data_IF_362937230795
#
_entry.id   IF_362937230795
#
_cell.length_a   1.000
_cell.length_b   1.000
_cell.length_c   1.000
_cell.angle_alpha   90.00
_cell.angle_beta   90.00
_cell.angle_gamma   90.00
#
_symmetry.space_group_name_H-M   'P 1'
#
loop_
_entity.id
_entity.type
_entity.pdbx_description
1 polymer ?
#
# COMPACT_ATOMS: atom_id res chain seq x y z
N UNK A 1 10.94 54.70 39.68
CA UNK A 1 10.66 53.45 39.40
C UNK A 1 9.72 53.68 38.34
N UNK A 2 10.67 53.68 37.31
CA UNK A 2 9.91 53.52 35.49
C UNK A 2 9.48 52.29 34.92
N UNK A 3 8.48 51.79 35.05
CA UNK A 3 8.35 50.63 34.55
C UNK A 3 8.09 50.33 32.89
N UNK A 4 8.87 50.11 32.59
CA UNK A 4 9.08 50.21 30.89
C UNK A 4 7.95 49.03 30.46
N UNK A 5 6.94 49.62 30.08
CA UNK A 5 5.95 49.04 29.16
C UNK A 5 6.46 48.29 28.20
N UNK A 6 6.71 47.31 27.60
CA UNK A 6 6.91 46.33 26.23
C UNK A 6 5.84 46.14 25.57
N UNK A 7 5.12 46.95 24.97
CA UNK A 7 4.20 46.80 23.97
C UNK A 7 4.14 45.72 22.66
N UNK A 8 5.82 45.54 22.28
CA UNK A 8 6.67 45.05 21.53
C UNK A 8 6.33 43.25 21.99
N UNK A 9 6.54 42.88 22.81
CA UNK A 9 6.67 41.39 23.54
C UNK A 9 5.35 40.79 23.42
N UNK A 10 4.39 41.84 24.00
CA UNK A 10 2.92 41.23 23.89
C UNK A 10 2.28 41.03 22.73
N UNK A 11 2.88 41.98 21.69
CA UNK A 11 1.72 41.99 20.33
C UNK A 11 2.32 40.27 19.74
N UNK A 12 3.65 40.30 19.88
CA UNK A 12 4.62 38.97 19.57
C UNK A 12 3.40 37.34 19.56
N UNK A 13 3.13 37.64 21.40
CA UNK A 13 2.86 36.46 22.17
C UNK A 13 1.08 36.25 21.36
N UNK A 14 0.44 37.66 20.72
CA UNK A 14 -1.05 37.61 20.72
C UNK A 14 -1.04 36.86 18.82
N UNK A 15 0.04 37.04 18.20
CA UNK A 15 0.13 36.50 16.79
C UNK A 15 0.40 35.05 16.79
N UNK A 16 1.62 34.59 17.50
CA UNK A 16 1.45 33.09 17.98
C UNK A 16 0.24 32.07 18.58
N UNK A 17 -0.79 32.79 18.85
CA UNK A 17 -2.03 32.23 19.57
C UNK A 17 -2.70 31.95 18.51
N UNK A 18 -2.48 32.19 17.09
CA UNK A 18 -4.00 32.50 16.24
C UNK A 18 -3.16 30.61 14.93
N UNK A 19 -1.55 30.46 15.53
CA UNK A 19 -1.47 29.65 14.23
C UNK A 19 -1.97 28.44 14.74
N UNK A 20 -2.71 28.20 15.68
CA UNK A 20 -2.53 26.49 16.47
C UNK A 20 -3.89 26.16 15.44
N UNK A 21 -3.88 25.90 14.02
CA UNK A 21 -4.75 24.93 13.39
C UNK A 21 -4.44 23.78 13.73
N UNK A 22 -5.36 22.80 14.62
CA UNK A 22 -5.62 21.26 14.33
C UNK A 22 -5.28 20.52 13.11
N UNK A 23 -4.18 19.97 13.17
CA UNK A 23 -3.93 19.12 11.48
C UNK A 23 -4.90 18.25 11.28
N UNK A 24 -5.03 17.70 10.55
CA UNK A 24 -5.90 16.80 9.86
C UNK A 24 -5.40 15.51 10.02
N UNK A 25 -6.02 14.26 10.37
CA UNK A 25 -5.81 13.08 10.51
C UNK A 25 -5.86 12.34 9.02
N UNK A 26 -4.93 11.72 8.72
CA UNK A 26 -5.22 10.70 7.56
C UNK A 26 -4.89 8.95 7.60
N UNK A 27 -5.73 8.60 7.62
CA UNK A 27 -6.01 6.83 7.50
C UNK A 27 -5.78 6.43 6.03
N UNK A 28 -4.48 5.65 5.47
CA UNK A 28 -4.61 4.96 4.34
C UNK A 28 -4.70 3.50 4.83
N UNK A 29 -5.87 2.87 4.01
CA UNK A 29 -6.28 1.43 4.25
C UNK A 29 -6.47 1.00 3.37
N UNK A 30 -5.27 -0.21 2.95
CA UNK A 30 -5.04 -0.81 1.83
C UNK A 30 -5.65 -2.36 2.11
N UNK A 31 -5.70 -3.24 1.67
CA UNK A 31 -5.82 -5.29 1.96
C UNK A 31 -4.32 -5.40 1.28
N UNK A 32 -4.42 -6.92 2.24
CA UNK A 32 -3.22 -7.16 1.51
C UNK A 32 -3.45 -7.78 0.09
N UNK A 33 -2.40 -7.59 -0.61
CA UNK A 33 -2.36 -8.47 -1.87
C UNK A 33 -2.52 -9.68 -1.87
N UNK A 34 -2.49 -10.98 -3.08
CA UNK A 34 -2.75 -11.92 -3.65
C UNK A 34 -1.93 -12.82 -2.77
N UNK A 35 -2.51 -13.58 -2.18
CA UNK A 35 -2.27 -15.09 -1.13
C UNK A 35 -1.66 -16.19 -2.12
N UNK A 36 -0.78 -16.86 -1.86
CA UNK A 36 -0.53 -17.97 -2.70
C UNK A 36 -1.55 -18.90 -2.24
N UNK A 37 -2.58 -19.16 -1.28
CA UNK A 37 -3.50 -20.36 -1.33
C UNK A 37 -4.63 -20.06 -0.50
N UNK A 38 -5.63 -19.89 -1.24
CA UNK A 38 -7.01 -19.32 -1.03
C UNK A 38 -7.53 -20.39 0.60
N UNK A 39 -6.78 -21.33 0.74
CA UNK A 39 -7.28 -22.32 1.58
C UNK A 39 -6.57 -22.73 2.90
N UNK A 40 -5.15 -21.96 2.88
CA UNK A 40 -4.73 -21.76 3.98
C UNK A 40 -4.76 -20.43 4.57
N UNK A 41 -5.30 -20.27 5.94
CA UNK A 41 -5.85 -19.45 6.59
C UNK A 41 -4.11 -18.44 6.88
N UNK A 42 -3.13 -18.52 7.11
CA UNK A 42 -1.77 -17.95 7.17
C UNK A 42 -1.24 -17.67 6.17
N UNK A 43 -1.69 -17.94 4.87
CA UNK A 43 -1.25 -18.08 3.58
C UNK A 43 -0.58 -16.45 3.26
N UNK A 44 0.86 -16.75 2.55
CA UNK A 44 2.36 -15.80 2.42
C UNK A 44 0.99 -15.33 0.99
N UNK A 45 1.71 -14.21 0.64
CA UNK A 45 2.04 -13.67 -0.46
C UNK A 45 2.39 -14.48 -1.58
N UNK A 46 1.69 -14.92 -3.17
CA UNK A 46 1.88 -15.18 -4.06
C UNK A 46 3.15 -14.30 -4.58
N UNK A 47 3.43 -15.51 -5.84
CA UNK A 47 4.59 -14.28 -7.08
C UNK A 47 4.15 -13.24 -7.28
N UNK A 48 2.76 -12.76 -7.41
CA UNK A 48 2.12 -11.89 -8.24
C UNK A 48 2.00 -10.67 -6.94
N UNK A 49 1.24 -11.19 -5.69
CA UNK A 49 1.30 -10.12 -4.79
C UNK A 49 2.35 -9.82 -4.09
N UNK A 50 3.42 -10.54 -3.93
CA UNK A 50 4.68 -10.01 -3.79
C UNK A 50 5.08 -9.00 -4.53
N UNK A 51 4.65 -8.64 -6.26
CA UNK A 51 5.07 -8.14 -6.95
C UNK A 51 4.23 -6.61 -7.11
N UNK A 52 2.86 -6.80 -6.55
CA UNK A 52 2.06 -5.91 -5.88
C UNK A 52 2.60 -5.16 -4.99
N UNK A 53 3.08 -6.32 -4.05
CA UNK A 53 3.97 -5.18 -2.89
C UNK A 53 4.85 -4.20 -3.31
N UNK A 54 5.74 -4.76 -4.10
CA UNK A 54 6.75 -3.60 -4.79
C UNK A 54 6.38 -2.71 -5.53
N UNK A 55 5.88 -3.18 -6.36
CA UNK A 55 4.84 -1.78 -7.05
C UNK A 55 4.28 -0.72 -6.46
N UNK A 56 3.31 -1.12 -4.91
CA UNK A 56 2.45 0.15 -4.38
C UNK A 56 3.89 0.76 -3.09
N UNK A 57 4.95 0.61 -3.45
CA UNK A 57 5.91 1.13 -2.34
C UNK A 57 6.11 3.27 -3.09
N UNK A 58 5.94 3.69 -4.36
CA UNK A 58 5.90 4.55 -4.97
C UNK A 58 4.59 5.56 -4.52
N UNK A 59 3.64 4.86 -4.76
CA UNK A 59 2.45 5.19 -4.21
C UNK A 59 1.69 5.58 -3.03
N UNK A 60 2.60 4.65 -2.06
CA UNK A 60 2.24 5.03 -0.13
C UNK A 60 2.98 5.72 -0.16
N UNK A 61 4.82 5.64 -0.64
CA UNK A 61 5.58 6.62 -0.41
C UNK A 61 5.39 7.96 -0.34
N UNK A 62 4.27 8.50 -1.64
CA UNK A 62 4.76 10.06 -1.61
C UNK A 62 2.93 10.30 -0.44
N UNK A 63 2.50 10.04 0.37
CA UNK A 63 1.54 9.86 1.47
C UNK A 63 2.52 10.38 2.66
N UNK A 64 3.51 10.12 2.37
CA UNK A 64 4.60 10.25 3.93
C UNK A 64 4.18 9.60 4.89
N UNK A 65 3.72 8.22 5.14
CA UNK A 65 2.75 7.65 6.33
C UNK A 65 4.24 7.82 7.41
N UNK A 66 3.62 8.54 8.51
CA UNK A 66 3.98 8.30 10.07
C UNK A 66 4.10 7.14 11.04
N UNK A 67 3.46 5.96 10.33
CA UNK A 67 3.45 4.82 11.14
C UNK A 67 2.88 3.81 10.40
N UNK A 68 2.80 2.72 10.50
CA UNK A 68 2.47 1.70 9.52
C UNK A 68 2.11 0.62 10.72
N UNK A 69 0.64 0.02 10.40
CA UNK A 69 0.07 -1.01 10.79
C UNK A 69 -0.27 -2.24 10.11
N UNK A 70 -0.42 -3.12 10.66
CA UNK A 70 -0.52 -4.67 10.06
C UNK A 70 -1.55 -5.39 10.56
N UNK A 71 -2.12 -6.72 10.16
CA UNK A 71 -2.54 -7.76 11.26
C UNK A 71 -1.41 -9.02 10.89
N UNK A 72 -1.52 -9.39 12.35
CA UNK A 72 -0.67 -10.32 12.23
C UNK A 72 0.19 -11.72 11.24
N UNK A 73 -0.93 -11.67 10.40
CA UNK A 73 -0.88 -12.52 9.62
C UNK A 73 0.35 -12.22 8.36
N UNK A 74 0.86 -13.37 7.71
CA UNK A 74 2.24 -13.37 6.99
C UNK A 74 1.69 -12.21 5.83
N UNK A 75 0.34 -12.80 5.37
CA UNK A 75 0.68 -11.81 3.99
C UNK A 75 -0.02 -10.15 4.52
N UNK A 76 -0.38 -9.85 5.51
CA UNK A 76 -0.67 -7.96 5.62
C UNK A 76 0.95 -7.93 6.01
N UNK A 77 1.72 -8.56 6.78
CA UNK A 77 3.16 -8.19 6.81
C UNK A 77 4.02 -7.73 5.85
N UNK A 78 3.91 -9.02 5.02
CA UNK A 78 4.82 -9.16 3.76
C UNK A 78 4.11 -8.41 2.39
N UNK A 79 2.90 -7.99 2.79
CA UNK A 79 2.27 -6.56 1.46
C UNK A 79 3.08 -5.21 1.67
N UNK A 80 3.20 -5.01 3.48
CA UNK A 80 3.89 -3.80 3.86
C UNK A 80 5.29 -3.57 3.44
N UNK A 81 6.04 -5.08 4.02
CA UNK A 81 7.70 -5.16 4.16
C UNK A 81 8.34 -4.40 2.85
N UNK A 82 7.93 -4.57 1.48
CA UNK A 82 8.69 -3.57 1.07
C UNK A 82 9.14 -2.08 1.24
N UNK A 83 7.52 -1.67 1.47
CA UNK A 83 7.48 0.08 2.31
C UNK A 83 8.07 -0.05 3.56
N UNK A 84 7.96 -0.80 4.31
CA UNK A 84 8.50 -0.67 5.72
C UNK A 84 10.23 -0.71 5.24
N UNK A 85 10.85 -1.42 4.47
CA UNK A 85 12.21 -1.35 4.18
C UNK A 85 12.03 -0.60 3.75
N UNK A 86 11.74 0.69 3.07
CA UNK A 86 11.64 1.57 1.98
C UNK A 86 11.95 3.13 3.18
N UNK A 87 10.88 2.91 3.85
CA UNK A 87 10.94 3.71 5.52
C UNK A 87 11.57 4.12 6.50
N UNK A 88 12.29 2.67 6.50
CA UNK A 88 13.13 2.16 7.76
C UNK A 88 12.09 1.86 8.87
N UNK A 89 10.64 1.73 8.63
CA UNK A 89 9.55 1.86 10.02
C UNK A 89 9.50 0.29 9.99
N UNK A 90 9.27 0.13 11.94
CA UNK A 90 9.06 -1.34 11.59
C UNK A 90 7.12 -1.18 11.61
N UNK A 91 6.08 -2.02 11.18
CA UNK A 91 4.77 -2.38 11.08
C UNK A 91 4.34 -2.62 12.79
N UNK A 92 3.52 -1.85 13.55
CA UNK A 92 3.07 -2.54 14.40
C UNK A 92 1.74 -3.72 14.04
N UNK A 93 1.91 -4.74 14.63
CA UNK A 93 1.17 -5.75 14.70
C UNK A 93 -0.16 -5.45 15.30
N UNK A 94 -0.97 -6.39 15.20
CA UNK A 94 -2.23 -6.32 15.32
C UNK A 94 -2.96 -7.59 15.52
N UNK A 95 -3.89 -8.38 16.40
CA UNK A 95 -4.61 -9.29 16.11
C UNK A 95 -5.48 -8.96 14.88
N UNK A 96 -5.72 -10.14 14.19
CA UNK A 96 -7.01 -9.89 13.03
C UNK A 96 -8.09 -9.46 13.47
N UNK A 97 -8.63 -10.44 14.77
CA UNK A 97 -9.97 -10.01 15.27
C UNK A 97 -10.22 -8.60 16.29
N UNK A 98 -9.13 -7.79 16.39
CA UNK A 98 -8.70 -6.78 17.19
C UNK A 98 -8.73 -5.69 16.39
N UNK A 99 -10.02 -5.61 15.31
CA UNK A 99 -10.42 -4.46 14.34
C UNK A 99 -10.94 -3.60 15.38
N UNK A 100 -11.75 -3.03 16.33
CA UNK A 100 -12.09 -2.21 17.17
C UNK A 100 -11.32 -1.80 17.93
N UNK A 101 -9.95 -2.71 18.50
CA UNK A 101 -9.29 -2.09 19.55
C UNK A 101 -8.12 -1.15 18.61
N UNK A 102 -8.11 -1.41 17.60
CA UNK A 102 -6.97 -0.83 16.53
C UNK A 102 -7.21 0.38 16.29
N UNK A 103 -9.02 0.31 15.69
CA UNK A 103 -9.33 1.77 15.46
C UNK A 103 -9.57 2.89 16.63
N UNK A 104 -9.77 2.27 18.14
CA UNK A 104 -9.72 3.13 18.99
C UNK A 104 -8.16 3.91 19.57
N UNK A 105 -7.39 2.88 19.35
CA UNK A 105 -5.92 3.42 19.13
C UNK A 105 -5.32 4.30 18.25
N UNK A 106 -5.88 3.62 16.92
CA UNK A 106 -5.91 5.28 16.14
C UNK A 106 -6.22 6.32 16.37
N UNK A 107 -7.63 6.23 17.08
CA UNK A 107 -8.34 7.54 17.19
C UNK A 107 -7.37 8.24 18.20
N UNK A 108 -6.68 7.56 18.97
CA UNK A 108 -6.26 8.16 19.96
C UNK A 108 -4.91 8.84 19.87
N UNK A 109 -3.92 8.17 18.99
CA UNK A 109 -2.28 8.18 19.03
C UNK A 109 -1.99 9.43 17.72
N UNK A 110 -3.08 9.18 16.79
CA UNK A 110 -2.81 9.31 15.55
C UNK A 110 -2.99 10.82 14.94
N UNK A 111 -3.75 12.16 15.81
CA UNK A 111 -3.85 12.75 15.78
C UNK A 111 -3.09 13.75 14.71
N UNK A 112 -3.24 14.18 13.79
CA UNK A 112 -2.67 15.18 12.94
C UNK A 112 -1.30 14.10 11.86
N UNK A 113 -1.32 13.17 12.09
CA UNK A 113 -0.30 12.41 11.41
C UNK A 113 -1.35 11.43 10.11
N UNK A 114 0.10 11.19 9.64
CA UNK A 114 -0.51 9.88 8.22
C UNK A 114 -0.40 8.43 8.87
N UNK A 115 -1.12 7.94 8.88
CA UNK A 115 -1.19 6.05 8.81
C UNK A 115 -1.43 5.24 7.84
N UNK A 116 -0.54 4.61 7.64
CA UNK A 116 -0.86 3.05 7.11
C UNK A 116 -1.48 1.98 7.45
N UNK A 117 -2.30 1.81 7.11
CA UNK A 117 -2.93 0.18 7.70
C UNK A 117 -3.55 -0.76 6.62
N UNK A 118 -2.74 -2.03 6.80
CA UNK A 118 -3.00 -2.75 6.11
C UNK A 118 -3.70 -4.10 6.55
N UNK A 119 -4.69 -4.10 6.06
CA UNK A 119 -5.66 -5.67 6.35
C UNK A 119 -6.62 -6.49 5.23
N UNK A 120 -7.98 -6.89 5.68
CA UNK A 120 -8.27 -7.77 5.27
C UNK A 120 -9.59 -7.31 5.12
N UNK A 121 -9.91 -7.57 3.71
CA UNK A 121 -11.43 -7.26 3.02
C UNK A 121 -12.45 -7.10 3.59
N UNK A 122 -12.58 -8.77 4.43
CA UNK A 122 -13.93 -9.01 5.54
C UNK A 122 -14.12 -7.70 6.89
N UNK A 123 -12.74 -7.36 6.89
CA UNK A 123 -13.22 -6.15 8.20
C UNK A 123 -12.92 -4.73 7.55
N UNK A 124 -11.92 -4.30 6.72
CA UNK A 124 -12.10 -3.08 6.31
C UNK A 124 -13.38 -1.96 6.44
N UNK A 125 -14.69 -2.29 6.23
CA UNK A 125 -15.88 -1.81 6.32
C UNK A 125 -15.96 -1.66 8.32
N UNK A 126 -15.55 -2.61 8.97
CA UNK A 126 -15.55 -2.54 10.73
C UNK A 126 -14.70 -1.65 10.71
N UNK A 127 -13.03 -1.31 10.05
CA UNK A 127 -12.38 -0.67 10.30
C UNK A 127 -13.12 0.77 9.95
N UNK A 128 -13.35 0.96 8.68
CA UNK A 128 -13.66 2.56 8.55
C UNK A 128 -14.62 3.08 9.36
N UNK A 129 -15.60 2.28 10.07
CA UNK A 129 -17.00 2.76 10.68
C UNK A 129 -16.16 3.01 12.32
N UNK A 130 -14.79 2.12 12.45
CA UNK A 130 -14.41 2.54 13.72
C UNK A 130 -13.70 4.20 13.86
N UNK A 131 -13.46 3.69 12.50
CA UNK A 131 -12.74 5.39 12.70
C UNK A 131 -13.58 6.94 11.91
N UNK A 132 -14.73 5.95 12.46
CA UNK A 132 -15.91 7.60 12.63
C UNK A 132 -16.57 7.70 11.00
N UNK A 133 -16.50 7.21 10.19
CA UNK A 133 -16.91 7.01 8.54
C UNK A 133 -18.32 6.95 8.66
N UNK A 134 -18.95 7.89 8.58
CA UNK A 134 -20.75 7.63 8.37
C UNK A 134 -21.24 7.78 6.73
N UNK A 135 -22.20 6.97 6.45
CA UNK A 135 -23.01 6.83 5.78
C UNK A 135 -22.47 5.60 4.48
N UNK A 136 -22.50 5.53 3.34
CA UNK A 136 -22.39 4.10 2.81
C UNK A 136 -20.99 4.23 2.43
N UNK A 137 -20.76 2.58 3.43
CA UNK A 137 -18.64 1.82 2.68
C UNK A 137 -19.23 1.11 1.50
N UNK A 138 -18.37 1.57 0.25
CA UNK A 138 -18.24 1.15 -0.60
C UNK A 138 -17.33 -0.62 -0.53
N UNK A 139 -18.44 -1.44 -0.76
CA UNK A 139 -17.72 -2.89 -0.60
C UNK A 139 -16.13 -3.16 -1.55
N UNK A 140 -15.67 -4.07 -1.06
CA UNK A 140 -14.95 -4.51 -1.67
C UNK A 140 -15.00 -6.31 -2.01
N UNK A 141 -15.01 -6.55 -3.24
CA UNK A 141 -15.22 -8.10 -3.52
C UNK A 141 -13.84 -8.74 -3.15
N UNK A 142 -14.14 -10.11 -3.11
CA UNK A 142 -12.83 -10.93 -3.07
C UNK A 142 -11.96 -10.36 -3.76
N UNK A 143 -11.86 -10.01 -5.30
CA UNK A 143 -10.86 -9.92 -6.38
C UNK A 143 -10.07 -8.39 -6.14
N UNK A 144 -10.58 -7.84 -5.57
CA UNK A 144 -10.83 -6.51 -5.55
C UNK A 144 -9.21 -6.26 -4.77
N UNK A 145 -8.03 -6.00 -5.45
CA UNK A 145 -6.84 -6.26 -4.87
C UNK A 145 -6.15 -4.57 -4.91
N UNK A 146 -6.65 -3.94 -5.84
CA UNK A 146 -6.08 -2.84 -6.76
C UNK A 146 -6.86 -1.13 -5.73
N UNK A 147 -7.38 -1.51 -4.43
CA UNK A 147 -7.87 -0.49 -4.07
C UNK A 147 -7.22 0.25 -3.01
N UNK A 148 -7.23 1.66 -2.97
CA UNK A 148 -6.78 2.44 -1.64
C UNK A 148 -8.06 3.12 -1.16
N UNK A 149 -8.10 2.98 0.33
CA UNK A 149 -8.75 3.99 0.99
C UNK A 149 -8.60 5.10 1.66
N UNK A 150 -8.40 6.17 1.18
CA UNK A 150 -8.29 7.23 2.35
C UNK A 150 -9.18 8.00 3.24
N UNK A 151 -8.95 7.48 4.25
CA UNK A 151 -10.31 8.51 5.34
C UNK A 151 -9.39 9.43 5.94
N UNK A 152 -9.71 10.79 5.64
CA UNK A 152 -9.52 11.89 6.53
C UNK A 152 -10.30 12.28 7.57
N UNK A 153 -9.94 12.59 8.81
CA UNK A 153 -10.72 13.07 9.84
C UNK A 153 -10.15 14.33 9.92
N UNK A 154 -10.86 15.82 9.15
CA UNK A 154 -10.74 16.90 10.01
C UNK A 154 -10.30 17.19 11.00
N UNK A 155 -9.67 18.14 11.92
CA UNK A 155 -9.35 18.51 13.21
C UNK A 155 -11.06 19.40 13.35
N UNK A 156 -12.10 19.82 12.06
CA UNK A 156 -13.05 20.44 13.06
C UNK A 156 -13.90 19.52 11.65
N UNK A 157 -15.11 18.67 11.78
CA UNK A 157 -16.10 18.33 10.94
C UNK A 157 -16.14 16.65 10.76
N UNK A 158 -16.64 16.07 10.21
CA UNK A 158 -17.21 14.80 10.08
C UNK A 158 -15.74 14.07 8.99
N UNK A 159 -15.56 12.87 9.46
CA UNK A 159 -14.55 12.15 8.74
C UNK A 159 -15.49 12.08 7.42
N UNK A 160 -14.13 11.66 6.53
CA UNK A 160 -14.52 11.96 5.19
C UNK A 160 -13.86 10.27 4.44
N UNK A 161 -13.89 9.78 3.66
CA UNK A 161 -13.92 8.05 3.06
C UNK A 161 -13.94 8.36 1.75
N UNK A 162 -12.22 8.60 0.94
CA UNK A 162 -12.42 8.37 -0.53
C UNK A 162 -11.90 7.50 -0.94
N UNK A 163 -12.47 6.56 -1.90
CA UNK A 163 -11.84 5.30 -2.72
C UNK A 163 -10.91 5.94 -3.91
N UNK A 164 -9.73 5.02 -4.05
CA UNK A 164 -8.97 5.78 -4.86
C UNK A 164 -8.32 4.33 -5.50
N UNK A 165 -8.36 4.08 -6.92
CA UNK A 165 -7.40 3.19 -7.43
C UNK A 165 -5.84 3.31 -7.29
N UNK A 166 -4.79 1.70 -7.16
CA UNK A 166 -3.77 2.09 -6.74
C UNK A 166 -2.86 2.34 -8.12
N UNK A 167 -3.56 2.22 -9.48
CA UNK A 167 -3.48 2.50 -10.78
C UNK A 167 -1.98 1.80 -11.04
N UNK A 168 -1.54 0.73 -10.44
CA UNK A 168 -0.28 0.23 -10.41
C UNK A 168 0.29 0.26 -11.56
N UNK A 169 1.32 1.15 -12.54
CA UNK A 169 2.32 1.10 -13.40
C UNK A 169 2.62 -0.36 -13.59
N UNK A 170 2.08 -1.28 -14.04
CA UNK A 170 3.35 -2.38 -14.16
C UNK A 170 4.33 -2.54 -15.51
N UNK A 171 5.34 -2.14 -14.38
CA UNK A 171 6.59 -1.61 -15.32
C UNK A 171 7.39 -2.61 -16.41
N UNK A 172 6.37 -3.13 -17.35
CA UNK A 172 6.72 -3.89 -18.66
C UNK A 172 8.31 -3.85 -18.81
N UNK A 173 9.19 -2.92 -17.83
CA UNK A 173 10.29 -2.90 -18.33
C UNK A 173 11.28 -4.24 -18.30
N UNK A 174 10.26 -5.33 -18.87
CA UNK A 174 11.44 -6.95 -19.44
C UNK A 174 10.47 -7.64 -20.45
N UNK A 175 9.63 -6.95 -21.25
CA UNK A 175 9.09 -7.79 -22.48
C UNK A 175 9.12 -6.93 -23.91
N UNK A 176 10.59 -7.01 -24.30
CA UNK A 176 10.89 -6.69 -25.87
C UNK A 176 11.32 -8.12 -26.32
N UNK A 177 10.14 -9.00 -26.15
CA UNK A 177 9.99 -9.90 -27.59
C UNK A 177 9.55 -8.91 -29.03
N UNK A 178 10.50 -8.38 -29.96
CA UNK A 178 11.22 -7.79 -30.59
C UNK A 178 11.45 -8.82 -31.64
N UNK A 179 10.32 -9.72 -31.90
CA UNK A 179 10.74 -10.28 -33.27
C UNK A 179 10.04 -9.71 -34.51
N UNK A 180 10.08 -8.74 -35.17
CA UNK A 180 9.76 -8.01 -36.46
C UNK A 180 11.38 -7.59 -36.84
N UNK A 181 12.23 -7.88 -37.46
CA UNK A 181 13.00 -7.79 -38.03
C UNK A 181 12.64 -7.62 -39.45
N UNK A 182 12.51 -6.15 -39.98
CA UNK A 182 12.59 -6.11 -41.73
C UNK A 182 13.58 -6.56 -42.37
N UNK A 183 13.47 -7.24 -43.33
CA UNK A 183 14.61 -8.11 -44.64
C UNK A 183 15.89 -6.54 -44.45
N UNK A 184 16.77 -7.22 -45.09
CA UNK A 184 17.95 -7.26 -45.88
C UNK A 184 18.73 -5.97 -45.55
N UNK A 185 20.60 -6.51 -45.31
CA UNK A 185 21.17 -6.26 -45.89
C UNK A 185 22.54 -7.21 -45.84
N UNK A 186 23.22 -7.37 -46.64
CA UNK A 186 24.02 -8.66 -47.36
C UNK A 186 25.22 -8.59 -46.31
N UNK A 187 25.92 -10.09 -46.73
CA UNK A 187 27.03 -10.28 -46.54
C UNK A 187 28.38 -10.23 -45.40
N UNK A 188 28.82 -11.49 -44.75
CA UNK A 188 30.06 -11.66 -44.96
C UNK A 188 30.53 -13.19 -44.42
N UNK A 189 31.16 -13.89 -44.75
CA UNK A 189 31.31 -15.13 -44.73
C UNK A 189 32.19 -15.67 -43.11
N UNK A 190 32.03 -17.04 -43.19
CA UNK A 190 32.98 -17.83 -41.84
C UNK A 190 33.36 -17.86 -40.96
N UNK A 191 33.15 -18.30 -40.33
CA UNK A 191 34.23 -20.06 -39.52
C UNK A 191 33.32 -20.24 -38.30
N UNK A 192 33.01 -21.35 -38.25
CA UNK A 192 33.16 -22.72 -36.80
C UNK A 192 33.50 -22.14 -35.49
N UNK A 193 32.19 -22.78 -34.73
CA UNK A 193 32.56 -23.61 -34.06
C UNK A 193 31.40 -23.60 -32.43
N UNK A 194 30.55 -24.57 -32.22
CA UNK A 194 30.24 -24.96 -30.88
C UNK A 194 29.07 -24.22 -30.17
N UNK A 195 28.07 -24.77 -30.22
CA UNK A 195 26.91 -25.52 -29.16
C UNK A 195 25.49 -26.01 -29.46
N UNK A 196 24.99 -26.69 -29.49
CA UNK A 196 23.41 -26.89 -29.41
C UNK A 196 22.59 -26.38 -28.56
N UNK A 197 21.76 -25.67 -28.94
CA UNK A 197 20.83 -25.00 -28.04
C UNK A 197 19.59 -25.85 -27.92
N UNK A 198 19.51 -26.48 -26.70
CA UNK A 198 18.29 -27.16 -26.23
C UNK A 198 17.05 -27.16 -26.41
N UNK A 199 15.75 -27.72 -27.18
CA UNK A 199 14.14 -26.52 -27.00
C UNK A 199 13.91 -26.53 -26.00
N UNK A 200 13.29 -25.65 -25.24
CA UNK A 200 12.20 -25.45 -24.53
C UNK A 200 10.52 -26.46 -25.05
N UNK A 201 10.30 -26.89 -23.58
CA UNK A 201 8.86 -27.89 -23.84
C UNK A 201 7.39 -27.32 -23.99
N UNK A 202 7.21 -27.70 -24.95
CA UNK A 202 5.96 -26.96 -25.22
C UNK A 202 4.89 -28.65 -25.42
N UNK A 203 3.81 -28.27 -24.26
CA UNK A 203 2.41 -29.86 -25.09
C UNK A 203 2.56 -30.62 -24.64
N UNK A 204 1.31 -31.18 -24.12
CA UNK A 204 0.72 -32.04 -23.81
C UNK A 204 0.68 -33.38 -24.31
N UNK A 205 0.65 -34.06 -22.91
CA UNK A 205 0.72 -35.46 -22.47
C UNK A 205 -0.89 -35.73 -22.67
N UNK A 206 -1.53 -36.85 -23.91
CA UNK A 206 -2.64 -37.66 -23.93
C UNK A 206 -2.29 -39.15 -23.63
N UNK A 207 -3.22 -39.59 -22.58
CA UNK A 207 -3.58 -40.86 -22.11
C UNK A 207 -3.02 -41.95 -22.78
N UNK A 208 -2.58 -43.14 -21.91
CA UNK A 208 -3.67 -44.43 -21.90
C UNK A 208 -3.44 -45.17 -20.68
N UNK A 209 -4.29 -45.88 -20.06
CA UNK A 209 -4.39 -46.70 -19.73
C UNK A 209 -3.33 -48.14 -19.51
N UNK A 210 -2.97 -49.39 -18.81
CA UNK A 210 -3.86 -50.39 -18.41
C UNK A 210 -4.48 -50.76 -17.60
#
# INVERSE_FOLDING_TARGET
MTRRSHPFLFVCLVVAALGLQAQDTTFLLIRHAERQSLLDEDSPLSEAGQRRAQALVPLLESFHPEALHASDRKRTQQTLAPLAAKLKQTPALHPKDGTEALAAELLRGARGRTVLVCWHHDLMKKLARGLGVKGPIPYWSLDAYDRLWVVRIPAKGDPTLEERRQELVVSARNTRCDLNAPSGVTAWARSRAHAPEGPCPDGSVPRQLP
#
